data_IF_153008429526
#
_entry.id   IF_153008429526
#
_cell.length_a   1.000
_cell.length_b   1.000
_cell.length_c   1.000
_cell.angle_alpha   90.00
_cell.angle_beta   90.00
_cell.angle_gamma   90.00
#
_symmetry.space_group_name_H-M   'P 1'
#
loop_
_entity.id
_entity.type
_entity.pdbx_description
1 polymer ?
#
# COMPACT_ATOMS: atom_id res chain seq x y z
N UNK A 1 -13.80 -18.78 20.14
CA UNK A 1 -13.90 -19.87 19.28
C UNK A 1 -12.10 -20.29 19.06
N UNK A 2 -11.09 -19.18 19.21
CA UNK A 2 -9.74 -19.78 18.70
C UNK A 2 -9.36 -19.88 20.22
N UNK A 3 -9.35 -19.47 21.20
CA UNK A 3 -8.65 -19.94 22.35
C UNK A 3 -9.32 -20.76 22.35
N UNK A 4 -10.16 -22.32 22.63
CA UNK A 4 -10.98 -23.37 22.75
C UNK A 4 -10.07 -24.10 21.98
N UNK A 5 -9.98 -23.51 20.67
CA UNK A 5 -9.12 -24.52 19.72
C UNK A 5 -7.22 -24.68 20.12
N UNK A 6 -6.90 -23.30 20.36
CA UNK A 6 -5.69 -22.75 20.69
C UNK A 6 -5.40 -24.30 21.96
N UNK A 7 -6.13 -24.34 23.19
CA UNK A 7 -6.05 -24.99 24.03
C UNK A 7 -5.74 -26.62 24.01
N UNK A 8 -7.25 -26.74 23.30
CA UNK A 8 -7.11 -28.42 22.41
C UNK A 8 -5.79 -28.80 21.64
N UNK A 9 -5.24 -27.76 20.62
CA UNK A 9 -4.13 -28.08 19.72
C UNK A 9 -2.65 -28.11 20.99
N UNK A 10 -2.40 -27.26 22.13
CA UNK A 10 -1.84 -27.55 22.83
C UNK A 10 -1.65 -28.22 24.21
N UNK A 11 -2.88 -29.06 24.41
CA UNK A 11 -3.11 -30.24 25.01
C UNK A 11 -2.78 -31.20 24.01
N UNK A 12 -3.40 -31.05 22.92
CA UNK A 12 -2.44 -32.44 21.72
C UNK A 12 -1.55 -31.99 20.77
N UNK A 13 -0.37 -31.56 21.56
CA UNK A 13 0.99 -30.93 21.29
C UNK A 13 0.85 -31.04 20.01
N UNK A 14 -0.08 -30.57 19.11
CA UNK A 14 0.12 -30.31 17.70
C UNK A 14 0.74 -29.22 17.27
N UNK A 15 2.29 -29.35 17.29
CA UNK A 15 2.76 -28.17 16.97
C UNK A 15 2.48 -27.26 15.93
N UNK A 16 2.16 -27.95 14.24
CA UNK A 16 1.56 -27.26 13.22
C UNK A 16 0.32 -26.60 13.37
N UNK A 17 -0.72 -27.15 14.47
CA UNK A 17 -1.78 -26.59 14.42
C UNK A 17 -1.67 -25.61 15.40
N UNK A 18 -0.71 -25.43 16.14
CA UNK A 18 -1.02 -24.14 17.11
C UNK A 18 -0.33 -22.98 16.45
N UNK A 19 0.68 -23.15 15.62
CA UNK A 19 1.42 -22.11 14.54
C UNK A 19 0.23 -21.67 13.71
N UNK A 20 -0.45 -22.51 13.17
CA UNK A 20 -2.05 -22.11 11.98
C UNK A 20 -2.63 -21.34 12.97
N UNK A 21 -3.38 -21.98 13.88
CA UNK A 21 -3.68 -20.77 14.96
C UNK A 21 -3.06 -19.85 15.46
N UNK A 22 -2.09 -19.30 15.79
CA UNK A 22 -1.31 -18.33 16.11
C UNK A 22 -1.26 -17.46 14.98
N UNK A 23 -1.22 -17.56 13.60
CA UNK A 23 -1.12 -16.87 12.64
C UNK A 23 -2.11 -16.28 12.18
N UNK A 24 -3.29 -16.96 12.47
CA UNK A 24 -4.91 -16.95 11.82
C UNK A 24 -5.28 -15.91 13.29
N UNK A 25 -4.95 -15.55 14.49
CA UNK A 25 -5.04 -14.39 15.32
C UNK A 25 -4.14 -13.84 15.27
N UNK A 26 -2.93 -13.45 14.77
CA UNK A 26 -2.50 -12.53 14.36
C UNK A 26 -2.34 -11.61 13.32
N UNK A 27 -3.02 -12.37 12.31
CA UNK A 27 -3.61 -11.91 11.14
C UNK A 27 -5.03 -10.76 11.49
N UNK A 28 -5.90 -11.80 12.33
CA UNK A 28 -7.03 -10.92 12.83
C UNK A 28 -6.52 -9.72 14.24
N UNK A 29 -5.90 -9.69 14.81
CA UNK A 29 -5.03 -8.79 15.47
C UNK A 29 -4.84 -7.54 14.87
N UNK A 30 -3.68 -8.22 13.62
CA UNK A 30 -3.18 -7.08 12.44
C UNK A 30 -4.63 -6.24 11.75
N UNK A 31 -5.93 -6.84 11.44
CA UNK A 31 -6.84 -6.34 10.65
C UNK A 31 -7.50 -5.25 11.89
N UNK A 32 -7.40 -5.96 13.03
CA UNK A 32 -8.06 -4.79 13.78
C UNK A 32 -7.54 -3.68 14.11
N UNK A 33 -6.24 -3.86 14.07
CA UNK A 33 -4.97 -2.19 14.63
C UNK A 33 -4.57 -2.69 15.84
N UNK A 34 -4.63 -4.17 15.99
CA UNK A 34 -4.18 -4.01 17.21
C UNK A 34 -2.64 -4.36 17.56
N UNK A 35 -1.74 -3.51 16.90
CA UNK A 35 -0.28 -3.75 16.45
C UNK A 35 0.60 -4.44 17.52
N UNK A 36 0.59 -4.19 18.67
CA UNK A 36 1.36 -4.48 19.75
C UNK A 36 0.97 -6.51 20.38
N UNK A 37 -0.36 -6.62 20.06
CA UNK A 37 -1.07 -7.93 20.03
C UNK A 37 -0.41 -8.82 18.55
N UNK A 38 -0.72 -8.00 17.59
CA UNK A 38 -0.21 -8.83 16.38
C UNK A 38 1.13 -8.81 15.95
N UNK A 39 2.34 -7.97 16.36
CA UNK A 39 3.74 -8.25 16.72
C UNK A 39 3.74 -9.42 17.52
N UNK A 40 3.41 -9.64 18.68
CA UNK A 40 4.10 -11.11 19.87
C UNK A 40 3.14 -12.06 19.10
N UNK A 41 2.58 -12.30 18.12
CA UNK A 41 1.81 -13.20 17.92
C UNK A 41 2.57 -13.70 16.08
N UNK A 42 2.68 -12.73 15.85
CA UNK A 42 3.74 -12.85 14.72
C UNK A 42 4.91 -13.17 14.66
N UNK A 43 5.71 -12.43 15.92
CA UNK A 43 7.14 -12.89 15.81
C UNK A 43 7.05 -14.74 17.00
N UNK A 44 6.21 -14.86 17.33
CA UNK A 44 5.58 -16.09 17.57
C UNK A 44 5.85 -17.09 16.58
N UNK A 45 4.69 -17.25 15.68
CA UNK A 45 4.64 -17.76 13.97
C UNK A 45 5.89 -17.78 13.96
N UNK A 46 6.87 -16.70 13.42
CA UNK A 46 8.14 -16.68 13.06
C UNK A 46 9.21 -17.80 13.71
N UNK A 47 9.31 -17.33 15.28
CA UNK A 47 10.20 -18.82 15.75
C UNK A 47 9.89 -19.72 15.84
N UNK A 48 8.80 -20.27 15.48
CA UNK A 48 7.86 -21.51 15.21
C UNK A 48 7.96 -21.77 14.34
N UNK A 49 8.25 -21.55 13.25
CA UNK A 49 8.67 -21.68 11.70
C UNK A 49 9.94 -21.66 11.25
N UNK A 50 10.78 -21.04 11.95
CA UNK A 50 12.09 -21.21 11.99
C UNK A 50 12.83 -22.74 12.71
N UNK A 51 12.02 -22.94 13.91
CA UNK A 51 12.69 -23.98 14.86
C UNK A 51 11.98 -25.09 13.92
N UNK A 52 11.04 -24.79 13.11
CA UNK A 52 10.96 -26.44 12.18
C UNK A 52 11.62 -26.46 10.94
N UNK A 53 12.68 -25.43 10.64
CA UNK A 53 13.71 -25.58 9.30
C UNK A 53 13.46 -24.90 8.04
N UNK A 54 11.95 -24.14 8.43
CA UNK A 54 11.77 -23.84 7.26
C UNK A 54 12.37 -22.72 6.80
N UNK A 55 12.84 -22.25 5.61
CA UNK A 55 13.86 -21.76 5.04
C UNK A 55 13.19 -20.06 4.91
N UNK A 56 14.56 -19.71 5.18
CA UNK A 56 14.33 -17.88 4.75
C UNK A 56 13.66 -17.20 3.92
N UNK A 57 13.80 -18.07 2.85
CA UNK A 57 13.51 -17.68 1.38
C UNK A 57 11.82 -18.45 1.42
N UNK A 58 10.96 -18.63 2.06
CA UNK A 58 9.52 -19.40 2.40
C UNK A 58 8.86 -18.42 2.11
N UNK A 59 7.88 -18.43 1.27
CA UNK A 59 6.72 -16.90 0.98
C UNK A 59 6.80 -17.38 2.57
N UNK A 60 5.83 -18.25 3.41
CA UNK A 60 4.83 -17.79 4.44
C UNK A 60 5.82 -17.08 5.68
N UNK A 61 7.38 -17.30 5.51
CA UNK A 61 7.76 -16.53 6.84
C UNK A 61 8.11 -15.55 6.20
N UNK A 62 8.26 -15.02 4.93
CA UNK A 62 8.52 -13.60 4.22
C UNK A 62 7.28 -12.48 4.28
N UNK A 63 6.16 -13.31 3.97
CA UNK A 63 4.62 -12.49 4.20
C UNK A 63 5.21 -11.96 6.05
N UNK A 64 4.97 -13.08 6.51
CA UNK A 64 4.87 -12.72 8.54
C UNK A 64 5.93 -11.85 8.77
N UNK A 65 6.98 -12.16 7.95
CA UNK A 65 8.14 -10.71 8.22
C UNK A 65 7.76 -9.34 7.73
N UNK A 66 7.12 -9.53 6.69
CA UNK A 66 6.12 -7.98 5.34
C UNK A 66 5.14 -7.50 7.20
N UNK A 67 4.40 -8.19 7.51
CA UNK A 67 3.70 -7.61 8.12
C UNK A 67 4.47 -7.40 9.49
N UNK A 68 5.18 -7.72 10.00
CA UNK A 68 6.35 -7.39 11.10
C UNK A 68 6.70 -5.71 10.98
N UNK A 69 7.42 -5.79 9.41
CA UNK A 69 8.21 -4.22 9.02
C UNK A 69 6.87 -3.44 9.29
N UNK A 70 5.84 -3.84 8.79
CA UNK A 70 4.80 -3.15 8.32
C UNK A 70 4.39 -2.28 9.91
N UNK A 71 3.96 -3.16 10.78
CA UNK A 71 3.86 -3.23 12.29
C UNK A 71 5.11 -2.21 13.07
N UNK A 72 6.24 -2.22 12.87
CA UNK A 72 7.43 -1.59 12.98
C UNK A 72 7.22 -0.22 12.38
N UNK A 73 6.75 -0.60 11.34
CA UNK A 73 7.06 1.45 10.50
C UNK A 73 5.62 2.16 11.27
N UNK A 74 4.84 1.56 11.96
CA UNK A 74 3.57 2.08 12.22
C UNK A 74 3.67 2.44 13.68
N UNK A 75 4.74 1.51 14.39
CA UNK A 75 5.01 2.07 15.58
C UNK A 75 6.51 2.67 15.52
N UNK A 76 6.75 3.49 14.52
CA UNK A 76 7.83 4.68 14.23
C UNK A 76 9.39 3.96 14.08
N UNK A 77 9.61 2.31 15.07
CA UNK A 77 10.78 1.76 14.78
C UNK A 77 11.56 1.37 13.71
N UNK A 78 11.77 2.97 13.01
CA UNK A 78 12.32 3.03 11.83
C UNK A 78 13.79 1.36 11.73
N UNK A 79 14.33 1.36 12.74
CA UNK A 79 15.71 0.60 12.45
C UNK A 79 15.18 -1.02 12.46
N UNK A 80 13.49 -1.54 13.11
CA UNK A 80 13.33 -2.87 12.86
C UNK A 80 12.49 -2.66 11.37
N UNK A 81 11.73 -1.66 11.27
CA UNK A 81 11.07 -1.67 9.73
C UNK A 81 12.11 -1.82 8.76
N UNK A 82 13.17 -1.24 9.09
CA UNK A 82 14.15 -0.84 7.24
C UNK A 82 14.72 -2.54 7.37
N UNK A 83 14.86 -2.98 8.39
CA UNK A 83 15.65 -4.37 8.48
C UNK A 83 14.96 -5.43 8.13
N UNK A 84 13.88 -5.24 8.29
CA UNK A 84 12.54 -5.92 7.67
C UNK A 84 12.11 -6.06 6.43
N UNK A 85 11.72 -4.70 5.92
CA UNK A 85 11.73 -4.49 4.48
C UNK A 85 12.96 -5.17 3.79
N UNK A 86 14.20 -4.60 4.19
CA UNK A 86 15.12 -5.03 3.45
C UNK A 86 15.41 -6.67 3.10
N UNK A 87 15.38 -7.52 4.58
CA UNK A 87 14.99 -9.26 4.69
C UNK A 87 13.95 -9.50 3.96
N UNK A 88 12.95 -9.06 3.31
CA UNK A 88 11.87 -9.66 2.23
C UNK A 88 11.82 -9.42 1.08
N UNK A 89 12.72 -7.70 0.71
CA UNK A 89 13.68 -7.47 -0.69
C UNK A 89 14.37 -8.53 -1.00
N UNK A 90 15.65 -8.71 -0.09
CA UNK A 90 15.97 -9.43 -0.35
C UNK A 90 15.87 -10.73 -0.55
N UNK A 91 15.37 -11.26 0.33
CA UNK A 91 15.26 -12.96 -0.64
C UNK A 91 14.29 -13.35 -1.47
N UNK A 92 12.74 -12.67 -1.68
CA UNK A 92 12.18 -12.41 -2.52
C UNK A 92 13.15 -12.35 -3.77
N UNK A 93 13.99 -11.00 -4.39
CA UNK A 93 14.43 -10.78 -4.88
C UNK A 93 15.66 -12.44 -5.22
N UNK A 94 15.93 -12.76 -4.36
CA UNK A 94 17.16 -14.16 -4.62
C UNK A 94 16.31 -15.35 -5.54
N UNK A 95 14.70 -15.72 -4.71
CA UNK A 95 13.86 -16.63 -5.26
C UNK A 95 13.48 -16.22 -6.99
N UNK A 96 13.39 -15.00 -7.14
CA UNK A 96 13.01 -14.47 -8.51
C UNK A 96 14.41 -14.77 -9.16
N UNK A 97 15.97 -14.63 -8.85
CA UNK A 97 16.60 -14.85 -9.67
C UNK A 97 17.29 -16.25 -9.81
N UNK A 98 16.87 -17.12 -9.15
CA UNK A 98 17.27 -18.29 -8.75
C UNK A 98 16.06 -19.52 -9.69
N UNK A 99 14.93 -18.63 -10.06
CA UNK A 99 13.86 -19.57 -10.70
C UNK A 99 12.86 -19.85 -10.07
N UNK A 100 13.23 -19.61 -9.02
CA UNK A 100 12.29 -20.63 -7.91
C UNK A 100 11.00 -19.49 -7.07
N UNK A 101 10.03 -19.03 -8.77
CA UNK A 101 9.05 -18.10 -8.11
C UNK A 101 7.70 -18.82 -8.91
N UNK A 102 6.14 -18.74 -8.40
CA UNK A 102 5.29 -18.41 -9.31
C UNK A 102 4.50 -16.87 -8.71
N UNK A 103 3.06 -16.88 -9.01
CA UNK A 103 2.18 -15.78 -9.72
C UNK A 103 2.45 -15.67 -8.15
N UNK A 104 1.95 -16.50 -6.97
CA UNK A 104 1.99 -16.08 -5.36
C UNK A 104 3.62 -15.22 -4.91
N UNK A 105 4.67 -15.54 -5.46
CA UNK A 105 6.11 -15.06 -5.24
C UNK A 105 5.87 -13.99 -5.84
N UNK A 106 5.68 -13.46 -7.02
CA UNK A 106 5.49 -12.37 -7.73
C UNK A 106 4.53 -11.22 -7.05
N UNK A 107 3.56 -11.62 -7.02
CA UNK A 107 1.98 -10.82 -5.86
C UNK A 107 2.42 -10.46 -4.51
N UNK A 108 3.52 -11.27 -4.03
CA UNK A 108 4.40 -10.62 -2.67
C UNK A 108 5.25 -9.73 -3.11
N UNK A 109 6.59 -10.37 -3.76
CA UNK A 109 7.24 -9.35 -4.05
C UNK A 109 7.00 -8.00 -4.35
N UNK A 110 5.60 -7.92 -5.57
CA UNK A 110 5.32 -6.40 -5.48
C UNK A 110 4.30 -5.79 -4.26
N UNK A 111 3.86 -6.33 -3.44
CA UNK A 111 3.35 -6.00 -2.33
C UNK A 111 4.60 -5.82 -1.34
N UNK A 112 5.85 -6.41 -1.10
CA UNK A 112 6.78 -6.08 -0.79
C UNK A 112 7.23 -4.72 -0.95
N UNK A 113 7.53 -4.22 -2.42
CA UNK A 113 7.99 -3.43 -2.92
C UNK A 113 7.25 -2.52 -2.67
N UNK A 114 5.99 -2.22 -2.39
CA UNK A 114 4.75 -1.01 -2.36
C UNK A 114 5.09 -1.03 -0.85
N UNK A 115 5.07 -1.57 0.09
CA UNK A 115 5.07 -1.33 1.34
C UNK A 115 6.53 -0.81 1.81
N UNK A 116 7.63 -1.26 1.19
CA UNK A 116 9.35 -0.86 1.79
C UNK A 116 9.39 0.97 0.89
N UNK A 117 8.42 0.76 -0.31
CA UNK A 117 8.10 2.08 -0.84
C UNK A 117 7.57 3.44 -0.22
N UNK A 118 6.68 2.96 0.48
CA UNK A 118 5.53 3.47 1.65
C UNK A 118 6.42 3.76 3.13
N UNK A 119 7.35 3.12 3.29
CA UNK A 119 8.48 3.40 4.27
C UNK A 119 9.48 3.84 3.89
N UNK A 120 10.02 4.35 2.62
CA UNK A 120 10.70 5.06 2.22
C UNK A 120 10.27 6.47 2.33
N UNK A 121 9.15 6.65 1.55
CA UNK A 121 8.30 7.98 1.96
C UNK A 121 8.28 8.44 2.98
N UNK A 122 7.82 7.88 4.34
CA UNK A 122 8.19 7.81 5.93
C UNK A 122 9.48 8.15 5.78
N UNK A 123 10.50 7.99 5.89
CA UNK A 123 11.68 8.35 6.10
C UNK A 123 12.53 9.32 4.72
N UNK A 124 11.57 9.79 4.13
CA UNK A 124 11.91 10.83 3.02
C UNK A 124 13.05 10.18 1.97
N UNK A 125 12.87 8.92 1.68
CA UNK A 125 13.93 8.72 0.52
C UNK A 125 13.39 8.52 -0.78
N UNK A 126 12.53 9.92 -0.83
CA UNK A 126 11.59 9.66 -2.18
C UNK A 126 12.30 8.98 -3.54
N UNK A 127 13.68 8.99 -4.13
CA UNK A 127 14.52 8.56 -5.13
C UNK A 127 13.81 6.60 -4.72
N UNK A 128 14.23 6.60 -4.00
CA UNK A 128 14.30 4.91 -3.76
C UNK A 128 13.19 4.47 -3.30
N UNK A 129 11.86 5.29 -2.82
CA UNK A 129 10.93 5.01 -2.97
C UNK A 129 10.17 4.86 -4.38
N UNK A 130 10.25 6.04 -4.91
CA UNK A 130 9.80 5.93 -6.44
C UNK A 130 10.03 4.79 -7.47
N UNK A 131 11.45 4.26 -7.06
CA UNK A 131 11.96 2.74 -7.73
C UNK A 131 10.96 2.27 -7.75
N UNK A 132 10.83 1.57 -6.02
CA UNK A 132 10.22 0.62 -5.43
C UNK A 132 8.93 0.51 -6.17
N UNK A 133 8.22 1.88 -5.82
CA UNK A 133 6.94 1.49 -6.45
C UNK A 133 6.58 1.50 -8.29
N UNK A 134 7.78 2.03 -8.67
CA UNK A 134 7.83 1.67 -10.03
C UNK A 134 8.02 0.39 -10.11
N UNK A 135 8.80 -0.66 -10.09
CA UNK A 135 9.06 -1.85 -9.67
C UNK A 135 7.20 -2.88 -9.36
N UNK A 136 7.02 -2.69 -8.35
CA UNK A 136 5.48 -2.94 -7.78
C UNK A 136 4.90 -2.45 -9.34
N UNK A 137 4.37 -1.56 -9.66
CA UNK A 137 4.03 -1.43 -10.63
C UNK A 137 4.14 -2.33 -12.12
N UNK A 138 5.38 -2.18 -12.39
CA UNK A 138 5.62 -3.28 -13.71
C UNK A 138 5.48 -4.19 -13.10
N UNK A 139 5.68 -4.76 -12.08
CA UNK A 139 5.00 -6.31 -11.47
C UNK A 139 3.19 -6.38 -11.40
N UNK A 140 2.57 -5.69 -11.21
CA UNK A 140 1.26 -6.05 -11.04
C UNK A 140 0.74 -5.66 -12.49
N UNK A 141 0.92 -5.22 -13.37
CA UNK A 141 0.87 -5.13 -14.82
C UNK A 141 1.18 -6.75 -15.82
N UNK A 142 2.28 -7.01 -14.95
CA UNK A 142 2.37 -8.55 -15.43
C UNK A 142 1.70 -9.36 -15.30
N UNK A 143 0.84 -9.39 -13.77
CA UNK A 143 0.37 -10.50 -13.18
C UNK A 143 -1.07 -10.19 -13.29
N UNK A 144 -1.55 -8.96 -13.11
CA UNK A 144 -3.14 -9.00 -13.14
C UNK A 144 -3.59 -7.98 -14.40
N UNK A 145 -2.56 -7.87 -15.36
CA UNK A 145 -3.21 -6.15 -16.25
C UNK A 145 -3.34 -4.94 -15.33
N UNK A 146 -3.65 -4.05 -17.22
CA UNK A 146 -3.51 -2.90 -16.48
C UNK A 146 -4.84 -2.31 -15.70
N UNK A 147 -6.07 -2.75 -15.69
CA UNK A 147 -6.95 -2.37 -15.71
C UNK A 147 -7.66 -3.24 -14.38
N UNK A 148 -6.73 -2.42 -12.97
CA UNK A 148 -7.53 -2.87 -11.58
C UNK A 148 -7.47 -1.96 -10.38
N UNK A 149 -7.42 -1.76 -9.20
CA UNK A 149 -7.41 -0.63 -8.54
C UNK A 149 -6.18 -0.54 -8.06
N UNK A 150 -5.07 -1.43 -7.78
CA UNK A 150 -3.87 -1.62 -7.13
C UNK A 150 -2.74 -0.93 -8.61
N UNK A 151 -3.12 -0.92 -9.85
CA UNK A 151 -2.18 -0.06 -10.75
C UNK A 151 -2.52 1.33 -10.49
N UNK A 152 -3.48 1.91 -10.52
CA UNK A 152 -4.34 2.76 -10.08
C UNK A 152 -3.56 3.34 -8.93
N UNK A 153 -3.95 2.47 -7.70
CA UNK A 153 -3.20 3.29 -6.23
C UNK A 153 -1.56 3.40 -6.52
N UNK A 154 -0.72 2.90 -7.85
CA UNK A 154 0.35 2.81 -7.64
C UNK A 154 0.78 3.75 -8.38
N UNK A 155 0.44 4.51 -9.48
CA UNK A 155 0.11 5.02 -10.26
C UNK A 155 -0.49 7.01 -9.72
N UNK A 156 -0.86 6.73 -8.50
CA UNK A 156 -1.17 8.12 -7.71
C UNK A 156 0.16 8.34 -7.04
N UNK A 157 0.67 7.04 -6.12
CA UNK A 157 1.76 7.16 -5.60
C UNK A 157 2.42 7.58 -6.23
N UNK A 158 3.21 7.41 -7.60
CA UNK A 158 4.37 7.90 -8.34
C UNK A 158 4.25 9.16 -8.55
N UNK A 159 2.90 9.71 -9.11
CA UNK A 159 2.61 10.48 -9.50
C UNK A 159 2.92 12.05 -8.42
N UNK A 160 1.89 11.95 -6.61
CA UNK A 160 2.53 12.45 -5.59
C UNK A 160 4.15 12.03 -5.57
N UNK A 161 5.03 11.60 -5.58
CA UNK A 161 6.31 11.22 -5.22
C UNK A 161 7.13 12.59 -6.43
N UNK A 162 6.59 12.02 -7.91
CA UNK A 162 6.79 13.20 -8.84
C UNK A 162 6.39 14.43 -8.67
N UNK A 163 5.39 15.10 -8.12
CA UNK A 163 4.89 15.98 -7.41
C UNK A 163 5.69 16.72 -5.95
N UNK A 164 6.01 15.97 -5.23
CA UNK A 164 7.18 16.32 -4.07
C UNK A 164 8.56 16.45 -4.61
N UNK A 165 9.08 15.98 -5.36
CA UNK A 165 10.27 16.40 -6.60
C UNK A 165 10.22 17.39 -7.37
N UNK A 166 9.07 18.15 -7.35
CA UNK A 166 9.15 19.42 -7.93
C UNK A 166 9.07 19.26 -9.63
N UNK A 167 8.81 17.60 -9.93
CA UNK A 167 8.10 17.58 -11.57
C UNK A 167 6.93 17.13 -11.87
N UNK A 168 6.21 18.11 -12.13
CA UNK A 168 4.87 18.83 -12.24
C UNK A 168 4.41 17.83 -13.91
N UNK A 169 5.00 17.87 -14.44
CA UNK A 169 4.79 17.15 -15.82
C UNK A 169 5.03 15.56 -15.47
N UNK A 170 5.97 15.04 -15.17
CA UNK A 170 5.42 13.66 -14.24
C UNK A 170 4.58 13.31 -13.84
N UNK A 171 4.27 14.03 -12.41
CA UNK A 171 2.93 14.42 -12.07
C UNK A 171 1.60 14.04 -12.27
N UNK A 172 1.43 14.86 -13.41
CA UNK A 172 0.25 15.06 -14.33
C UNK A 172 0.33 14.23 -15.03
N UNK A 173 1.39 13.20 -15.97
CA UNK A 173 1.22 12.37 -16.73
C UNK A 173 1.22 11.04 -15.80
N UNK A 174 1.54 10.74 -15.02
CA UNK A 174 1.08 9.12 -13.74
C UNK A 174 -0.95 9.20 -13.62
N UNK A 175 -0.50 10.69 -12.93
CA UNK A 175 -2.21 10.63 -12.32
C UNK A 175 -3.18 10.73 -13.24
N UNK A 176 -2.56 10.92 -14.94
CA UNK A 176 -3.61 10.99 -15.64
C UNK A 176 -3.96 9.57 -16.61
N UNK A 177 -3.08 9.00 -16.30
CA UNK A 177 -3.02 7.13 -16.41
C UNK A 177 -4.22 6.36 -14.90
N UNK A 178 -3.56 7.09 -13.98
CA UNK A 178 -4.79 6.76 -12.96
C UNK A 178 -5.84 7.00 -13.41
N UNK A 179 -5.54 8.55 -13.86
CA UNK A 179 -7.70 8.94 -14.11
C UNK A 179 -8.49 8.43 -15.15
N UNK A 180 -7.63 7.93 -16.03
CA UNK A 180 -8.00 6.53 -16.83
C UNK A 180 -8.45 5.36 -16.91
N UNK A 181 -7.62 5.09 -16.06
CA UNK A 181 -8.21 3.87 -15.43
C UNK A 181 -9.38 3.54 -14.95
N UNK A 182 -8.97 4.44 -13.60
CA UNK A 182 -9.93 4.33 -12.24
C UNK A 182 -11.24 4.69 -13.20
N UNK A 183 -11.32 5.46 -14.20
CA UNK A 183 -13.14 6.13 -14.73
C UNK A 183 -13.07 4.50 -15.19
N UNK A 184 -13.12 3.11 -15.47
CA UNK A 184 -13.07 2.35 -15.87
C UNK A 184 -13.68 1.15 -14.72
N UNK A 185 -13.66 1.75 -13.01
CA UNK A 185 -13.81 1.27 -12.00
C UNK A 185 -14.62 1.63 -10.78
N UNK A 186 -16.15 1.22 -11.44
CA UNK A 186 -16.96 2.18 -10.81
C UNK A 186 -17.47 1.89 -8.96
N UNK A 187 -16.62 0.88 -8.28
CA UNK A 187 -16.47 0.22 -7.99
C UNK A 187 -15.53 1.32 -6.34
N UNK A 188 -14.34 1.55 -7.28
CA UNK A 188 -13.20 2.51 -6.81
C UNK A 188 -13.32 3.43 -5.44
N UNK A 189 -13.56 3.33 -4.18
CA UNK A 189 -14.06 3.56 -3.15
C UNK A 189 -12.82 4.84 -2.70
N UNK A 190 -11.73 4.85 -3.58
CA UNK A 190 -10.34 5.74 -2.93
C UNK A 190 -9.93 6.86 -4.40
N UNK A 191 -11.17 5.87 -5.54
CA UNK A 191 -10.64 6.65 -6.94
C UNK A 191 -10.89 8.68 -6.45
N UNK A 192 -12.03 9.38 -5.90
CA UNK A 192 -11.91 10.37 -5.53
C UNK A 192 -10.66 11.22 -4.60
N UNK A 193 -9.71 10.83 -4.10
CA UNK A 193 -8.24 10.99 -4.12
C UNK A 193 -7.45 11.19 -4.92
N UNK A 194 -7.75 10.33 -6.32
CA UNK A 194 -6.74 10.17 -7.16
C UNK A 194 -7.12 11.68 -8.28
N UNK A 195 -8.54 12.02 -7.86
CA UNK A 195 -9.18 12.66 -8.78
C UNK A 195 -9.03 14.56 -8.14
N UNK A 196 -8.97 14.69 -6.94
CA UNK A 196 -8.13 15.31 -6.04
C UNK A 196 -6.66 15.83 -6.72
N UNK A 197 -5.56 14.47 -6.53
CA UNK A 197 -4.16 15.08 -6.83
C UNK A 197 -4.28 15.27 -8.29
N UNK A 198 -4.83 15.27 -9.04
CA UNK A 198 -4.64 15.64 -10.39
C UNK A 198 -5.30 17.08 -10.75
N UNK A 199 -6.65 17.20 -9.82
CA UNK A 199 -6.86 18.06 -9.90
C UNK A 199 -5.98 19.51 -9.10
N UNK A 200 -5.56 19.20 -8.26
CA UNK A 200 -4.77 19.62 -7.41
C UNK A 200 -3.31 20.51 -8.78
N UNK A 201 -2.55 19.33 -9.66
CA UNK A 201 -1.95 19.50 -10.47
C UNK A 201 -2.10 20.46 -11.30
N UNK A 202 -3.49 19.91 -12.35
CA UNK A 202 -4.31 21.11 -12.96
C UNK A 202 -4.28 22.76 -12.24
N UNK A 203 -4.18 22.78 -11.34
CA UNK A 203 -4.76 24.18 -10.65
C UNK A 203 -3.22 24.84 -10.29
N UNK A 204 -2.12 23.79 -10.25
CA UNK A 204 -0.95 24.82 -10.09
C UNK A 204 -0.50 24.93 -11.32
N UNK A 205 -0.67 24.06 -13.00
CA UNK A 205 -0.34 24.51 -13.48
C UNK A 205 -1.66 25.90 -14.30
N UNK A 206 -1.90 26.47 -13.55
CA UNK A 206 -2.93 27.21 -13.72
C UNK A 206 -4.29 26.88 -14.44
N UNK A 207 -4.50 25.75 -14.91
CA UNK A 207 -5.82 24.94 -15.17
C UNK A 207 -7.00 25.09 -14.69
N UNK A 208 -7.16 26.32 -14.12
CA UNK A 208 -8.14 25.98 -13.14
C UNK A 208 -9.72 25.66 -13.20
N UNK A 209 -10.18 25.71 -14.72
CA UNK A 209 -11.22 25.27 -15.03
C UNK A 209 -11.40 22.96 -15.14
N UNK A 210 -10.12 23.19 -15.84
CA UNK A 210 -9.95 21.86 -15.23
C UNK A 210 -9.84 21.04 -14.28
N UNK A 211 -9.32 21.64 -13.23
CA UNK A 211 -9.05 21.69 -11.78
C UNK A 211 -10.19 21.88 -10.79
N UNK A 212 -11.11 22.45 -11.30
CA UNK A 212 -12.91 22.41 -10.95
C UNK A 212 -13.21 21.32 -11.50
N UNK A 213 -13.70 21.20 -12.80
CA UNK A 213 -13.89 19.31 -12.90
C UNK A 213 -13.61 18.28 -11.83
N UNK A 214 -12.41 17.90 -11.96
CA UNK A 214 -11.73 17.43 -11.28
C UNK A 214 -12.21 17.05 -9.86
N UNK A 215 -12.20 17.99 -9.10
CA UNK A 215 -12.71 18.37 -7.84
C UNK A 215 -14.34 18.12 -7.54
N UNK A 216 -15.21 18.28 -8.27
CA UNK A 216 -16.46 17.99 -8.44
C UNK A 216 -16.72 17.07 -8.88
N UNK A 217 -15.89 16.05 -9.70
CA UNK A 217 -16.29 14.52 -9.97
C UNK A 217 -15.52 13.96 -9.04
N UNK A 218 -15.00 14.12 -7.77
CA UNK A 218 -14.33 13.74 -6.50
C UNK A 218 -15.01 13.89 -5.88
N UNK A 219 -15.76 14.95 -5.39
CA UNK A 219 -17.07 15.07 -4.49
C UNK A 219 -18.57 14.02 -4.67
N UNK A 220 -18.20 14.18 -5.86
CA UNK A 220 -19.28 13.19 -6.59
C UNK A 220 -18.90 11.81 -6.61
N UNK A 221 -18.00 11.05 -6.66
CA UNK A 221 -17.39 9.75 -6.39
C UNK A 221 -17.48 9.75 -5.21
N UNK A 222 -16.88 10.51 -4.29
CA UNK A 222 -16.97 10.34 -2.84
C UNK A 222 -18.35 10.56 -1.97
N UNK A 223 -19.05 10.63 -2.46
CA UNK A 223 -20.87 10.63 -1.91
C UNK A 223 -21.14 9.56 -2.40
N UNK A 224 -21.26 9.07 -3.86
CA UNK A 224 -21.50 7.82 -3.97
C UNK A 224 -20.92 6.51 -3.12
N UNK A 225 -19.44 6.71 -2.85
CA UNK A 225 -19.22 5.82 -1.96
C UNK A 225 -19.06 6.22 -0.78
N UNK A 226 -19.51 7.04 0.05
CA UNK A 226 -19.93 7.57 1.61
C UNK A 226 -18.21 7.55 1.94
N UNK A 227 -17.39 8.50 1.20
CA UNK A 227 -16.35 8.53 1.64
C UNK A 227 -16.22 10.28 2.44
N UNK A 228 -16.48 10.39 3.65
CA UNK A 228 -16.27 11.47 4.19
C UNK A 228 -15.16 12.34 3.76
N UNK A 229 -13.89 11.66 3.91
CA UNK A 229 -12.75 12.74 4.15
C UNK A 229 -12.07 13.46 2.77
N UNK A 230 -12.41 12.68 2.02
CA UNK A 230 -12.91 13.39 0.02
C UNK A 230 -13.36 14.00 -0.19
N UNK A 231 -15.40 13.84 0.85
CA UNK A 231 -15.79 15.01 0.41
C UNK A 231 -15.54 16.29 0.88
N UNK A 232 -14.98 16.25 2.17
CA UNK A 232 -14.47 17.29 3.20
C UNK A 232 -13.46 17.88 1.90
N UNK A 233 -12.23 17.54 2.12
CA UNK A 233 -11.05 17.39 0.82
C UNK A 233 -11.45 18.10 -0.77
N UNK A 234 -12.38 17.38 -1.02
CA UNK A 234 -12.59 17.75 -2.55
C UNK A 234 -13.52 19.78 -2.22
N UNK A 235 -14.79 19.42 -1.40
CA UNK A 235 -15.22 20.84 -1.20
C UNK A 235 -14.16 21.81 -0.65
N UNK A 236 -13.15 21.64 0.13
CA UNK A 236 -11.70 23.07 0.42
C UNK A 236 -11.23 23.35 -0.43
N UNK A 237 -10.77 22.67 -1.83
CA UNK A 237 -10.15 22.32 -2.81
C UNK A 237 -11.56 23.69 -3.92
N UNK A 238 -12.50 23.17 -3.84
CA UNK A 238 -13.44 23.50 -4.75
C UNK A 238 -13.73 25.12 -4.04
N UNK A 239 -13.80 25.24 -2.89
CA UNK A 239 -13.81 26.91 -2.43
C UNK A 239 -12.42 27.58 -2.08
N UNK A 240 -11.53 27.30 -2.20
CA UNK A 240 -9.73 27.67 -2.50
C UNK A 240 -10.29 28.18 -4.01
N UNK A 241 -10.33 27.72 -4.77
CA UNK A 241 -10.73 27.73 -6.70
C UNK A 241 -11.53 29.19 -6.23
N UNK A 242 -12.64 29.34 -5.55
CA UNK A 242 -13.41 30.40 -5.87
C UNK A 242 -12.61 31.78 -5.10
N UNK A 243 -12.10 31.43 -4.20
CA UNK A 243 -11.68 32.17 -3.39
C UNK A 243 -10.52 33.15 -3.96
N UNK A 244 -9.29 32.37 -4.78
CA UNK A 244 -8.55 33.23 -5.88
C UNK A 244 -9.09 33.56 -6.86
N UNK A 245 -10.51 33.63 -7.38
CA UNK A 245 -10.90 34.42 -8.49
C UNK A 245 -11.32 35.45 -7.91
N UNK A 246 -11.93 36.18 -7.17
CA UNK A 246 -11.93 36.93 -6.15
C UNK A 246 -11.22 37.82 -6.04
N UNK A 247 -9.88 37.54 -5.50
CA UNK A 247 -8.74 38.17 -5.43
C UNK A 247 -7.78 39.03 -6.73
N UNK A 248 -8.30 38.59 -7.87
CA UNK A 248 -7.64 38.62 -9.31
C UNK A 248 -8.61 39.51 -10.54
N UNK A 249 -9.95 40.03 -9.27
CA UNK A 249 -10.82 41.07 -10.17
C UNK A 249 -10.84 42.31 -9.23
#
# INVERSE_FOLDING_TARGET
>A
MFHVALKLAQEQQNYVAVTHIYDLLANLAYEQGEHEKAEKLFVSVMQRLLSTGTPKTDNKLIHISLKLANIYRIQKDTRKAEEGFKFCASNLQNNIEEGKYDDDTLLLWAMTLDWYARFLVDVNRLPEAFENFKRAYDLCVQINGVNNEEIVILLNDLGTICFVQNDLDNAISYLTQAVTIGNKLPDMEDFGSVLINLGTMYAKKGMMEEAKQLYQDAWKNAKEHNNAQVLKEASSCLDELKSSKTAQQ
#
